data_IF_297173735922
#
_entry.id   IF_297173735922
#
_cell.length_a   1.000
_cell.length_b   1.000
_cell.length_c   1.000
_cell.angle_alpha   90.00
_cell.angle_beta   90.00
_cell.angle_gamma   90.00
#
_symmetry.space_group_name_H-M   'P 1'
#
loop_
_entity.id
_entity.type
_entity.pdbx_description
1 polymer ?
#
# COMPACT_ATOMS: atom_id res chain seq x y z
N UNK A 1 -16.58 1.67 4.12
CA UNK A 1 -17.90 2.74 4.16
C UNK A 1 -18.15 2.13 2.56
N UNK A 2 -19.92 1.86 2.82
CA UNK A 2 -20.20 1.46 0.95
C UNK A 2 -20.78 2.29 0.86
N UNK A 3 -20.09 3.78 0.67
CA UNK A 3 -20.39 4.61 -0.21
C UNK A 3 -19.16 5.21 -0.81
N UNK A 4 -18.16 4.13 -0.80
CA UNK A 4 -16.59 4.46 -1.59
C UNK A 4 -16.33 3.50 -2.42
N UNK A 5 -16.75 3.51 -3.44
CA UNK A 5 -16.89 2.05 -4.10
C UNK A 5 -15.40 1.92 -5.02
N UNK A 6 -14.58 1.35 -4.87
CA UNK A 6 -13.15 0.81 -5.41
C UNK A 6 -12.85 0.16 -6.31
N UNK A 7 -12.76 0.40 -7.60
CA UNK A 7 -12.50 -0.18 -8.51
C UNK A 7 -11.02 -1.54 -8.93
N UNK A 8 -11.51 -2.30 -9.41
CA UNK A 8 -9.73 -2.89 -9.58
C UNK A 8 -9.01 -2.58 -10.72
N UNK A 9 -8.35 -2.05 -9.75
CA UNK A 9 -6.81 -1.54 -10.59
C UNK A 9 -6.95 0.20 -10.21
N UNK A 10 -7.41 0.43 -9.69
CA UNK A 10 -7.69 1.78 -8.97
C UNK A 10 -6.53 2.04 -8.08
N UNK A 11 -6.28 3.31 -7.71
CA UNK A 11 -5.62 3.85 -6.83
C UNK A 11 -5.72 4.59 -5.79
N UNK A 12 -6.37 3.99 -4.91
CA UNK A 12 -6.94 5.41 -3.63
C UNK A 12 -6.24 5.28 -2.36
N UNK A 13 -5.88 6.59 -1.73
CA UNK A 13 -5.28 7.08 -1.15
C UNK A 13 -5.97 7.10 0.26
N UNK A 14 -5.25 6.12 1.45
CA UNK A 14 -6.23 6.46 2.53
C UNK A 14 -4.96 7.20 3.59
N UNK A 15 -5.54 8.14 3.99
CA UNK A 15 -4.58 9.54 4.71
C UNK A 15 -5.60 9.73 6.06
N UNK A 16 -4.60 10.24 7.16
CA UNK A 16 -5.38 10.94 7.93
C UNK A 16 -3.41 10.89 9.39
N UNK A 17 -3.96 11.31 10.29
CA UNK A 17 -3.03 11.30 11.44
C UNK A 17 -2.86 9.92 12.21
N UNK A 18 -1.74 10.21 12.75
CA UNK A 18 -1.46 7.99 13.75
C UNK A 18 -2.74 7.89 14.41
N UNK A 19 -3.01 6.73 14.66
CA UNK A 19 -4.13 5.91 15.24
C UNK A 19 -5.51 6.59 14.94
N UNK A 20 -5.93 7.12 13.30
CA UNK A 20 -7.05 7.41 12.98
C UNK A 20 -7.75 6.19 11.93
N UNK A 21 -7.06 5.11 12.48
CA UNK A 21 -7.89 3.61 12.43
C UNK A 21 -7.61 3.53 9.99
N UNK A 22 -6.37 3.69 10.24
CA UNK A 22 -5.80 3.44 8.40
C UNK A 22 -5.69 1.98 8.06
N UNK A 23 -4.91 1.58 9.14
CA UNK A 23 -4.46 0.01 8.84
C UNK A 23 -5.40 -0.82 9.24
N UNK A 24 -6.59 -0.27 9.94
CA UNK A 24 -7.59 -1.10 10.50
C UNK A 24 -8.87 -1.24 9.06
N UNK A 25 -8.83 -0.20 8.31
CA UNK A 25 -9.74 -0.29 6.93
C UNK A 25 -8.50 -1.14 5.94
N UNK A 26 -7.56 -1.09 6.03
CA UNK A 26 -6.66 -2.04 5.28
C UNK A 26 -7.15 -3.42 5.57
N UNK A 27 -6.87 -3.74 7.11
CA UNK A 27 -7.36 -4.95 6.99
C UNK A 27 -8.32 -5.58 7.34
N UNK A 28 -9.55 -5.05 7.28
CA UNK A 28 -11.25 -5.45 7.46
C UNK A 28 -11.24 -5.39 5.47
N UNK A 29 -10.41 -4.56 4.76
CA UNK A 29 -10.75 -4.74 3.25
C UNK A 29 -10.25 -6.23 2.81
N UNK A 30 -8.98 -7.12 3.71
CA UNK A 30 -8.59 -8.27 3.76
C UNK A 30 -9.96 -8.94 3.80
N UNK A 31 -10.01 -9.16 5.31
CA UNK A 31 -10.84 -9.83 5.96
C UNK A 31 -12.30 -10.27 4.96
N UNK A 32 -13.06 -8.96 4.34
CA UNK A 32 -13.91 -8.92 3.97
C UNK A 32 -14.12 -9.57 2.58
N UNK A 33 -12.70 -9.78 1.84
CA UNK A 33 -12.51 -10.13 0.52
C UNK A 33 -12.79 -12.38 0.98
N UNK A 34 -12.79 -12.92 1.71
CA UNK A 34 -13.16 -14.13 2.51
C UNK A 34 -14.40 -14.86 1.63
N UNK A 35 -15.60 -14.42 1.44
CA UNK A 35 -16.68 -14.54 1.30
C UNK A 35 -16.46 -14.55 -0.49
N UNK A 36 -16.13 -13.39 -0.89
CA UNK A 36 -15.89 -13.37 -2.47
C UNK A 36 -15.01 -14.74 -2.45
N UNK A 37 -13.37 -15.11 -2.51
CA UNK A 37 -12.88 -15.66 -2.56
C UNK A 37 -13.20 -17.41 -2.60
N UNK A 38 -14.08 -17.40 -1.32
CA UNK A 38 -14.90 -18.68 -1.10
C UNK A 38 -15.70 -19.24 -2.07
N UNK A 39 -16.36 -18.15 -2.85
CA UNK A 39 -17.74 -18.54 -3.69
C UNK A 39 -17.31 -18.69 -5.22
N UNK A 40 -15.95 -17.85 -5.43
CA UNK A 40 -15.20 -18.00 -6.85
C UNK A 40 -14.73 -19.38 -6.44
N UNK A 41 -14.50 -20.32 -5.37
CA UNK A 41 -13.93 -22.07 -5.61
C UNK A 41 -12.35 -21.97 -6.00
N UNK A 42 -12.63 -23.10 -6.95
CA UNK A 42 -11.07 -23.07 -7.71
C UNK A 42 -10.99 -21.99 -9.04
N UNK A 43 -11.57 -20.97 -9.06
CA UNK A 43 -10.94 -20.29 -10.39
C UNK A 43 -10.17 -19.11 -9.56
N UNK A 44 -9.23 -18.96 -10.05
CA UNK A 44 -8.70 -17.77 -9.52
C UNK A 44 -8.22 -16.39 -10.03
N UNK A 45 -9.01 -16.60 -11.27
CA UNK A 45 -9.52 -15.56 -12.23
C UNK A 45 -10.15 -14.65 -11.68
N UNK A 46 -11.21 -14.86 -10.21
CA UNK A 46 -11.92 -14.02 -9.79
C UNK A 46 -11.71 -14.07 -8.35
N UNK A 47 -10.99 -14.12 -7.61
CA UNK A 47 -10.46 -14.11 -6.71
C UNK A 47 -9.77 -12.78 -6.81
N UNK A 48 -9.35 -12.39 -5.43
CA UNK A 48 -8.63 -10.86 -5.00
C UNK A 48 -7.53 -11.58 -4.09
N UNK A 49 -5.95 -11.52 -4.45
CA UNK A 49 -5.05 -11.82 -3.84
C UNK A 49 -5.16 -10.62 -2.71
N UNK A 50 -4.46 -10.73 -1.66
CA UNK A 50 -4.30 -9.14 -0.77
C UNK A 50 -2.38 -9.00 0.02
N UNK A 51 -1.57 -8.02 -0.63
CA UNK A 51 -0.29 -7.55 -0.52
C UNK A 51 -0.99 -6.83 0.50
N UNK A 52 -0.54 -6.89 1.91
CA UNK A 52 -0.17 -6.16 3.00
C UNK A 52 1.22 -6.13 3.23
N UNK A 53 1.35 -4.40 3.08
CA UNK A 53 3.10 -4.13 3.26
C UNK A 53 3.60 -2.69 4.41
N UNK A 54 4.03 -4.15 5.62
CA UNK A 54 4.03 -2.98 6.66
C UNK A 54 5.71 -2.52 6.27
N UNK A 55 5.27 -0.89 6.16
CA UNK A 55 7.04 -0.49 6.44
C UNK A 55 7.49 0.72 7.31
N UNK A 56 8.80 0.17 8.10
CA UNK A 56 8.70 1.32 8.92
C UNK A 56 8.06 1.00 10.63
N UNK A 57 7.56 -0.20 10.71
CA UNK A 57 6.26 -0.26 11.80
C UNK A 57 7.39 -1.43 12.80
N UNK A 58 6.62 -1.75 14.26
CA UNK A 58 7.30 -2.24 15.14
C UNK A 58 7.15 -3.79 14.63
N UNK A 59 7.54 -4.69 14.83
CA UNK A 59 7.74 -6.03 15.08
C UNK A 59 6.22 -6.67 15.66
N UNK A 60 5.84 -6.33 16.64
CA UNK A 60 4.63 -6.31 17.46
C UNK A 60 3.26 -5.94 16.65
N UNK A 61 3.51 -5.34 16.17
CA UNK A 61 2.40 -4.79 15.01
C UNK A 61 1.88 -5.67 13.81
N UNK A 62 3.32 -5.51 13.35
CA UNK A 62 2.65 -6.98 12.15
C UNK A 62 2.79 -8.28 12.35
N UNK A 63 3.15 -8.81 13.73
CA UNK A 63 2.96 -10.03 14.10
C UNK A 63 1.17 -9.78 14.54
N UNK A 64 0.96 -8.45 15.23
CA UNK A 64 -1.01 -8.64 15.51
C UNK A 64 -1.38 -8.97 14.30
N UNK A 65 -0.78 -7.80 13.12
CA UNK A 65 -1.96 -8.01 11.63
C UNK A 65 -1.66 -9.40 10.98
N UNK A 66 -0.62 -10.40 11.25
CA UNK A 66 -0.45 -11.70 11.15
C UNK A 66 -1.43 -12.70 11.77
N UNK A 67 -1.22 -12.55 12.64
CA UNK A 67 -2.23 -13.16 13.73
C UNK A 67 -3.83 -13.00 13.28
N UNK A 68 -4.42 -11.40 13.74
CA UNK A 68 -5.76 -11.60 13.25
C UNK A 68 -6.05 -11.60 11.58
N UNK A 69 -4.91 -11.88 10.71
CA UNK A 69 -5.51 -12.29 9.30
C UNK A 69 -5.55 -13.83 9.33
N UNK A 70 -5.06 -14.47 10.48
CA UNK A 70 -4.76 -16.36 10.68
C UNK A 70 -5.70 -16.46 10.96
N UNK A 71 -6.48 -15.63 12.36
CA UNK A 71 -7.46 -15.83 12.83
C UNK A 71 -9.21 -15.62 11.97
N UNK A 72 -8.86 -15.03 11.10
CA UNK A 72 -10.02 -14.83 10.44
C UNK A 72 -9.84 -15.35 8.83
N UNK A 73 -8.87 -16.19 9.07
CA UNK A 73 -8.98 -17.16 7.28
C UNK A 73 -8.48 -16.65 6.26
N UNK A 74 -7.67 -15.42 6.76
CA UNK A 74 -7.40 -14.74 5.65
C UNK A 74 -6.09 -14.48 4.84
N UNK A 75 -5.37 -15.24 5.50
CA UNK A 75 -4.00 -15.36 5.42
C UNK A 75 -3.82 -16.68 3.85
N UNK A 76 -5.01 -17.18 3.80
CA UNK A 76 -5.02 -17.99 2.50
C UNK A 76 -4.69 -17.38 1.40
N UNK A 77 -5.25 -16.16 1.49
CA UNK A 77 -5.00 -15.51 -0.02
C UNK A 77 -4.16 -13.92 -0.28
N UNK A 78 -3.40 -14.16 1.07
CA UNK A 78 -2.85 -13.23 1.91
C UNK A 78 -1.40 -13.22 1.88
N UNK A 79 -0.59 -12.04 1.71
CA UNK A 79 0.97 -12.40 1.58
C UNK A 79 1.18 -11.04 2.67
N UNK A 80 1.92 -11.01 3.20
CA UNK A 80 2.86 -9.90 3.87
C UNK A 80 4.05 -9.54 4.07
N UNK A 81 4.69 -8.48 3.09
CA UNK A 81 5.60 -8.57 3.15
C UNK A 81 6.04 -7.00 4.21
N UNK A 82 7.18 -7.37 5.03
CA UNK A 82 7.62 -6.83 6.26
C UNK A 82 9.18 -5.99 5.99
N UNK A 83 8.72 -4.66 6.32
CA UNK A 83 10.90 -4.07 6.50
C UNK A 83 9.86 -3.23 8.04
N UNK A 84 10.35 -3.50 8.79
CA UNK A 84 10.35 -3.31 10.19
C UNK A 84 11.08 -2.26 10.72
N UNK A 85 10.74 -1.15 12.03
CA UNK A 85 11.51 -0.65 11.91
C UNK A 85 13.46 -0.52 12.16
N UNK A 86 13.11 -1.49 12.77
CA UNK A 86 14.48 -2.33 12.93
C UNK A 86 15.26 -2.70 11.60
N UNK A 87 14.85 -2.75 10.80
CA UNK A 87 15.88 -3.24 9.36
C UNK A 87 15.78 -1.84 8.72
N UNK A 88 16.97 -1.63 8.33
CA UNK A 88 18.05 -1.23 7.33
C UNK A 88 17.23 -0.18 6.30
N UNK A 89 17.23 1.05 6.39
CA UNK A 89 16.50 2.18 5.65
C UNK A 89 16.64 1.39 4.15
N UNK A 90 17.55 0.62 3.51
CA UNK A 90 17.24 0.41 1.83
C UNK A 90 16.17 -0.97 2.11
N UNK A 91 15.90 -1.83 3.51
CA UNK A 91 14.95 -2.88 3.41
C UNK A 91 13.79 -1.75 2.76
N UNK A 92 13.42 -0.65 4.08
CA UNK A 92 11.84 -0.39 4.21
C UNK A 92 11.78 0.43 2.75
N UNK A 93 13.13 1.37 1.86
CA UNK A 93 12.69 1.44 0.72
C UNK A 93 12.00 0.05 -0.43
N UNK A 94 12.59 -0.73 -0.23
CA UNK A 94 12.69 -1.64 -1.37
C UNK A 94 11.62 -2.38 -1.11
N UNK A 95 10.93 -2.89 0.16
CA UNK A 95 9.88 -3.42 0.45
C UNK A 95 8.38 -3.00 -0.13
N UNK A 96 8.27 -1.59 -0.68
CA UNK A 96 7.22 -1.35 -1.35
C UNK A 96 7.32 -1.97 -2.81
N UNK A 97 8.49 -1.90 -3.73
CA UNK A 97 8.61 -2.55 -5.05
C UNK A 97 8.61 -3.92 -4.61
N UNK A 98 9.17 -4.36 -4.13
CA UNK A 98 9.19 -5.93 -4.21
C UNK A 98 7.69 -6.52 -3.68
N UNK A 99 6.60 -5.58 -2.69
CA UNK A 99 5.38 -6.29 -3.07
C UNK A 99 4.73 -5.59 -4.93
N UNK A 100 4.84 -4.74 -4.90
CA UNK A 100 4.25 -4.55 -6.00
C UNK A 100 4.74 -5.39 -7.33
N UNK A 101 6.00 -6.03 -7.36
CA UNK A 101 6.41 -6.83 -8.29
C UNK A 101 5.59 -8.20 -8.01
N UNK A 102 5.37 -8.70 -6.89
CA UNK A 102 4.13 -9.65 -6.53
C UNK A 102 3.00 -9.49 -6.85
N UNK A 103 1.88 -8.45 -6.73
CA UNK A 103 0.90 -8.02 -7.15
C UNK A 103 1.21 -7.76 -9.04
N UNK A 104 2.09 -7.93 -9.62
CA UNK A 104 2.28 -7.42 -11.24
C UNK A 104 1.92 -9.15 -11.48
N UNK A 105 2.69 -10.16 -11.07
CA UNK A 105 2.61 -11.26 -10.63
C UNK A 105 1.12 -11.84 -11.38
N UNK A 106 0.37 -11.48 -10.19
CA UNK A 106 -1.00 -11.67 -10.15
C UNK A 106 -1.65 -11.14 -11.04
N UNK A 107 -1.61 -10.20 -11.51
CA UNK A 107 -2.16 -8.67 -12.45
C UNK A 107 -1.80 -9.31 -13.86
N UNK A 108 -0.45 -10.21 -14.20
CA UNK A 108 -0.26 -10.02 -15.71
C UNK A 108 -0.33 -11.22 -15.91
N UNK A 109 -1.34 -12.36 -15.03
CA UNK A 109 -1.39 -13.33 -15.21
C UNK A 109 -2.76 -14.01 -15.12
N UNK A 110 -4.05 -12.35 -15.34
CA UNK A 110 -5.45 -12.34 -15.77
C UNK A 110 -6.04 -13.06 -14.66
N UNK A 111 -5.26 -12.65 -12.79
CA UNK A 111 -5.56 -12.36 -11.66
C UNK A 111 -5.81 -11.65 -11.10
N UNK A 112 -6.52 -11.27 -10.20
CA UNK A 112 -6.39 -9.96 -9.36
C UNK A 112 -5.94 -9.64 -7.71
N UNK A 113 -4.83 -8.83 -7.89
CA UNK A 113 -4.26 -8.41 -6.88
C UNK A 113 -4.42 -6.83 -6.17
N UNK A 114 -4.60 -6.97 -4.57
CA UNK A 114 -4.71 -5.87 -3.73
C UNK A 114 -3.35 -5.46 -3.33
N UNK A 115 -2.74 -4.42 -2.98
CA UNK A 115 -1.82 -3.52 -2.32
C UNK A 115 -1.94 -3.08 -1.33
N UNK A 116 -1.74 -2.96 -0.28
CA UNK A 116 -1.91 -1.65 0.84
C UNK A 116 -0.13 -1.34 1.03
N UNK A 117 0.07 -0.62 0.98
CA UNK A 117 1.44 0.13 1.50
C UNK A 117 1.27 0.63 2.88
N UNK A 118 1.87 0.67 3.79
CA UNK A 118 1.47 0.77 5.40
C UNK A 118 2.65 1.21 6.03
N UNK A 119 3.23 2.33 5.87
CA UNK A 119 2.65 3.42 4.80
C UNK A 119 3.84 3.61 3.76
N UNK A 120 3.51 4.65 2.75
CA UNK A 120 4.62 5.50 2.22
C UNK A 120 5.00 6.56 2.91
N UNK A 121 4.76 7.26 4.00
CA UNK A 121 5.39 8.52 4.59
C UNK A 121 6.64 7.55 5.28
N UNK A 122 6.71 6.76 5.72
CA UNK A 122 7.79 6.08 6.14
C UNK A 122 8.89 5.34 5.31
N UNK A 123 8.26 5.10 4.13
CA UNK A 123 9.24 4.71 2.64
C UNK A 123 9.87 5.72 2.53
N UNK A 124 9.02 7.89 2.25
CA UNK A 124 9.96 8.45 1.77
C UNK A 124 11.23 8.47 2.63
N UNK A 125 10.83 8.62 4.03
CA UNK A 125 11.54 9.26 5.35
C UNK A 125 13.05 8.29 5.18
N UNK A 126 13.25 6.95 4.83
CA UNK A 126 14.27 5.90 4.83
C UNK A 126 15.05 6.33 3.01
N UNK A 127 14.25 6.75 2.22
CA UNK A 127 14.50 6.91 0.93
C UNK A 127 15.62 8.53 1.65
N UNK A 128 14.68 9.56 1.75
CA UNK A 128 15.73 10.85 2.21
C UNK A 128 17.15 10.36 3.12
N UNK A 129 16.56 9.05 4.11
CA UNK A 129 17.86 8.94 5.04
C UNK A 129 19.04 8.65 4.14
N UNK A 130 18.37 7.65 3.38
CA UNK A 130 20.00 7.13 2.61
C UNK A 130 20.13 8.29 1.37
N UNK A 131 19.31 8.62 1.32
CA UNK A 131 19.96 10.30 0.07
C UNK A 131 21.12 11.07 0.89
N UNK A 132 20.87 11.37 2.09
CA UNK A 132 21.29 12.24 2.78
C UNK A 132 22.53 11.84 2.87
N UNK A 133 22.75 10.33 3.08
CA UNK A 133 24.10 9.30 3.37
C UNK A 133 24.80 9.46 2.49
N UNK A 134 24.21 9.14 1.41
CA UNK A 134 25.25 9.40 -0.05
C UNK A 134 25.11 11.22 -0.69
N UNK A 135 25.31 11.90 0.60
CA UNK A 135 25.78 13.70 0.39
C UNK A 135 25.01 13.94 -0.93
N UNK A 136 23.58 13.27 -1.20
CA UNK A 136 22.61 13.78 -2.37
C UNK A 136 22.03 15.41 -1.81
N UNK A 137 21.90 16.70 -2.46
CA UNK A 137 21.61 17.60 -2.07
C UNK A 137 19.99 17.29 -1.79
N UNK A 138 19.75 17.99 -0.57
CA UNK A 138 18.30 18.33 -0.41
C UNK A 138 17.71 19.28 -0.82
N UNK A 139 16.04 18.89 -1.26
CA UNK A 139 14.99 19.27 -1.73
C UNK A 139 14.65 20.30 -0.19
N UNK A 140 13.27 20.17 -0.96
CA UNK A 140 11.78 20.81 0.43
C UNK A 140 12.08 19.40 1.46
N UNK A 141 11.87 20.06 2.48
CA UNK A 141 12.13 19.39 3.86
C UNK A 141 12.64 18.14 3.50
N UNK A 142 14.09 18.46 3.01
CA UNK A 142 15.03 17.83 3.05
C UNK A 142 14.89 16.45 2.51
N UNK A 143 14.23 16.52 1.60
CA UNK A 143 13.31 15.43 0.78
C UNK A 143 14.69 15.28 -0.62
N UNK A 144 14.85 14.41 -1.07
CA UNK A 144 15.67 14.31 -2.52
C UNK A 144 15.04 14.92 -3.52
N UNK A 145 15.44 15.55 -4.91
CA UNK A 145 14.27 16.15 -5.43
C UNK A 145 13.83 15.04 -6.67
N UNK A 146 13.63 13.78 -6.57
CA UNK A 146 13.17 12.47 -7.15
C UNK A 146 12.08 11.75 -6.30
N UNK A 147 12.19 12.79 -5.04
CA UNK A 147 11.03 11.62 -4.41
C UNK A 147 9.61 11.22 -4.90
N UNK A 148 9.12 12.91 -5.59
CA UNK A 148 8.05 12.39 -6.37
C UNK A 148 7.80 11.54 -7.16
N UNK A 149 8.66 10.85 -8.03
CA UNK A 149 9.61 9.70 -8.90
C UNK A 149 9.53 8.32 -8.13
N UNK A 150 9.89 8.90 -6.52
CA UNK A 150 9.81 7.13 -5.92
C UNK A 150 8.31 6.74 -6.01
N UNK A 151 7.41 7.80 -5.40
CA UNK A 151 6.23 7.02 -5.28
C UNK A 151 5.38 7.22 -6.39
N UNK A 152 5.35 7.98 -7.25
CA UNK A 152 4.78 7.34 -8.90
C UNK A 152 5.09 6.39 -9.61
N UNK A 153 6.55 6.50 -9.83
CA UNK A 153 6.59 4.87 -10.31
C UNK A 153 6.41 3.90 -9.43
N UNK A 154 6.04 3.94 -8.29
CA UNK A 154 5.63 2.43 -7.87
C UNK A 154 4.06 2.41 -8.24
N UNK A 155 3.39 3.45 -7.53
CA UNK A 155 1.72 3.39 -7.86
C UNK A 155 0.95 3.38 -8.95
N UNK A 156 1.74 3.80 -9.93
CA UNK A 156 1.29 3.79 -11.94
C UNK A 156 2.10 2.16 -12.22
N UNK A 157 2.01 1.44 -11.16
CA UNK A 157 2.06 0.31 -11.70
C UNK A 157 0.83 -0.50 -11.31
N UNK A 158 -0.01 -0.09 -10.62
CA UNK A 158 -1.41 -0.40 -10.36
C UNK A 158 -2.50 0.02 -11.61
N UNK A 159 -2.97 -1.33 -11.84
CA UNK A 159 -3.65 -1.44 -13.17
C UNK A 159 -4.71 -1.97 -13.38
N UNK A 160 -5.39 -1.40 -14.48
CA UNK A 160 -6.78 -2.83 -14.78
C UNK A 160 -5.92 -3.35 -16.07
N UNK A 161 -5.77 -4.11 -16.21
CA UNK A 161 -5.30 -5.17 -17.58
C UNK A 161 -6.68 -5.04 -18.66
N UNK A 162 -6.63 -4.97 -20.04
CA UNK A 162 -7.44 -4.89 -21.38
C UNK A 162 -8.03 -6.50 -21.83
N UNK A 163 -8.80 -6.98 -21.86
CA UNK A 163 -8.82 -8.21 -22.28
C UNK A 163 -7.56 -8.82 -23.06
N UNK A 164 -6.82 -8.05 -24.13
CA UNK A 164 -5.93 -8.78 -24.88
C UNK A 164 -4.83 -9.21 -24.24
N UNK A 165 -4.49 -8.27 -22.91
CA UNK A 165 -3.61 -8.59 -21.98
C UNK A 165 -4.46 -9.23 -20.75
N UNK A 166 -4.87 -10.33 -20.64
CA UNK A 166 -5.92 -11.04 -19.86
C UNK A 166 -6.65 -10.89 -18.79
N UNK A 167 -7.20 -9.02 -18.84
CA UNK A 167 -8.06 -8.51 -17.94
C UNK A 167 -7.50 -9.10 -16.08
N UNK A 168 -6.71 -8.98 -16.06
CA UNK A 168 -6.19 -9.10 -14.86
C UNK A 168 -6.01 -7.13 -14.36
N UNK A 169 -5.99 -7.74 -12.59
CA UNK A 169 -5.65 -6.13 -12.47
C UNK A 169 -4.96 -6.02 -11.14
N UNK A 170 -4.03 -4.72 -11.23
CA UNK A 170 -3.66 -4.63 -9.51
C UNK A 170 -3.87 -3.15 -8.86
N UNK A 171 -4.72 -3.63 -7.91
CA UNK A 171 -5.06 -2.01 -7.15
C UNK A 171 -4.14 -2.00 -6.23
N UNK A 172 -4.04 -0.65 -5.93
CA UNK A 172 -3.34 -0.19 -4.78
C UNK A 172 -4.24 0.85 -3.75
N UNK A 173 -3.64 0.74 -2.71
CA UNK A 173 -4.43 1.65 -1.39
C UNK A 173 -2.98 1.85 -0.93
N UNK A 174 -2.05 3.20 -1.27
CA UNK A 174 -1.21 3.85 -0.62
C UNK A 174 -1.80 4.08 0.86
N UNK A 175 -1.19 4.52 1.77
CA UNK A 175 -1.30 4.71 3.64
C UNK A 175 -0.31 5.98 3.76
N UNK A 176 -0.96 7.15 3.98
CA UNK A 176 -0.10 8.02 4.33
C UNK A 176 -0.70 8.39 5.50
N UNK A 177 0.81 8.45 6.26
CA UNK A 177 0.53 9.71 7.60
C UNK A 177 0.63 11.16 7.62
N UNK A 178 -0.29 11.88 8.23
CA UNK A 178 -0.51 13.40 8.27
C UNK A 178 -0.21 13.54 9.81
N UNK A 179 0.66 14.81 10.06
CA UNK A 179 0.48 15.23 11.08
C UNK A 179 -0.60 16.28 11.64
N UNK A 180 -1.38 16.63 12.54
CA UNK A 180 -2.19 17.39 12.41
C UNK A 180 -3.41 17.68 11.32
N UNK A 181 -3.65 16.47 10.67
CA UNK A 181 -4.47 16.75 9.73
C UNK A 181 -4.08 17.64 8.78
N UNK A 182 -2.64 17.89 8.48
CA UNK A 182 -2.22 19.15 7.63
C UNK A 182 -1.73 17.75 5.66
N UNK A 183 -2.19 18.37 5.09
CA UNK A 183 -2.51 17.45 3.83
C UNK A 183 -2.02 18.64 2.62
N UNK A 184 -1.62 19.67 3.21
CA UNK A 184 -0.53 20.33 2.44
C UNK A 184 0.78 19.96 2.33
N UNK A 185 1.34 19.22 3.24
CA UNK A 185 2.67 18.89 3.80
C UNK A 185 2.78 18.06 2.23
N UNK A 186 4.59 18.20 1.80
CA UNK A 186 5.48 17.61 0.93
C UNK A 186 4.53 16.00 0.31
N UNK A 187 4.63 15.30 1.39
CA UNK A 187 5.07 14.29 0.81
C UNK A 187 3.08 13.73 0.46
N UNK A 188 2.34 14.39 1.18
CA UNK A 188 0.64 14.68 1.49
C UNK A 188 0.13 14.68 -0.06
N UNK A 189 0.37 16.07 -0.45
CA UNK A 189 0.32 16.79 -1.95
C UNK A 189 1.02 15.76 -2.94
N UNK A 190 2.16 15.24 -2.97
CA UNK A 190 2.64 14.17 -3.45
C UNK A 190 2.10 13.03 -4.08
N UNK A 191 1.49 12.84 -2.96
CA UNK A 191 0.72 11.18 -3.28
C UNK A 191 -1.06 11.96 -3.56
N UNK A 192 -1.25 12.50 -3.27
CA UNK A 192 -2.93 12.86 -3.76
C UNK A 192 -2.88 13.20 -5.43
N UNK A 193 -1.70 13.98 -5.96
CA UNK A 193 -1.91 13.97 -7.27
C UNK A 193 -1.46 12.74 -8.02
N UNK A 194 -0.88 11.69 -7.29
CA UNK A 194 -0.71 10.41 -8.15
C UNK A 194 -2.12 9.56 -7.92
N UNK A 195 -3.12 9.49 -6.96
CA UNK A 195 -3.71 8.84 -6.81
C UNK A 195 -4.92 9.32 -7.68
N UNK A 196 -5.90 8.22 -7.81
CA UNK A 196 -6.92 8.39 -8.24
C UNK A 196 -8.38 8.89 -7.35
N UNK A 197 -8.24 8.48 -5.98
CA UNK A 197 -9.27 9.23 -5.00
C UNK A 197 -8.26 9.36 -3.55
N UNK A 198 -8.92 10.33 -2.35
CA UNK A 198 -8.67 9.91 -1.28
C UNK A 198 -9.56 9.51 -0.08
N UNK A 199 -9.52 8.85 1.02
CA UNK A 199 -9.98 8.58 2.04
C UNK A 199 -9.48 9.49 3.27
N UNK A 200 -10.23 10.33 3.48
CA UNK A 200 -9.69 11.09 4.53
C UNK A 200 -10.17 10.90 6.21
N UNK A 201 -9.33 10.67 6.77
CA UNK A 201 -9.68 9.90 8.26
C UNK A 201 -9.10 11.23 8.90
N UNK A 202 -10.24 11.84 9.84
CA UNK A 202 -10.24 12.60 11.28
C UNK A 202 -9.81 11.92 11.95
N UNK A 203 -9.77 12.87 13.27
CA UNK A 203 -9.54 12.31 14.39
C UNK A 203 -10.66 12.46 15.15
N UNK A 204 -11.61 13.14 15.09
CA UNK A 204 -12.85 13.66 15.74
C UNK A 204 -13.87 12.94 15.14
#
# INVERSE_FOLDING_TARGET
>A
DSLIPIGRGQRELIIGDRQTGKTAIAIDTFINQKAVNDASGKDDSKKLFCIYVAVGQKRSTVAQIVRSLEEQGAMEYSIVVAATASDPAPMQFLAPYTAAAMGEYFRDNGMHALVVFDDLSKQAVAYRQMSLLLRRPPGREAYPGDVFYLHSRLLERAAKMNADNGSGSLTALPVIETQGGDVSAFIPTNVISITDGQIFLETE
#
